data_IF_700031624666
#
_entry.id   IF_700031624666
#
_cell.length_a   1.000
_cell.length_b   1.000
_cell.length_c   1.000
_cell.angle_alpha   90.00
_cell.angle_beta   90.00
_cell.angle_gamma   90.00
#
_symmetry.space_group_name_H-M   'P 1'
#
loop_
_entity.id
_entity.type
_entity.pdbx_description
1 polymer ?
#
# COMPACT_ATOMS: atom_id res chain seq x y z
N UNK A 1 -2.71 -32.88 24.66
CA UNK A 1 -3.03 -32.18 23.76
C UNK A 1 -2.44 -31.21 23.03
N UNK A 2 -1.86 -31.76 21.68
CA UNK A 2 -1.18 -31.65 20.90
C UNK A 2 -0.78 -30.43 20.67
N UNK A 3 0.49 -29.74 20.35
CA UNK A 3 0.91 -28.12 20.64
C UNK A 3 0.54 -27.58 19.42
N UNK A 4 0.40 -28.49 18.23
CA UNK A 4 -0.32 -28.13 16.55
C UNK A 4 -1.59 -27.37 16.78
N UNK A 5 -3.08 -27.60 18.24
CA UNK A 5 -3.97 -26.57 18.27
C UNK A 5 -4.02 -25.48 18.65
N UNK A 6 -2.29 -24.79 19.15
CA UNK A 6 -2.40 -23.74 19.77
C UNK A 6 -2.28 -22.55 18.37
N UNK A 7 -1.54 -23.11 17.42
CA UNK A 7 -1.13 -22.68 16.14
C UNK A 7 -2.36 -22.40 15.22
N UNK A 8 -3.61 -23.53 15.33
CA UNK A 8 -4.52 -23.20 14.50
C UNK A 8 -5.73 -22.02 15.14
N UNK A 9 -4.88 -20.75 15.90
CA UNK A 9 -5.84 -19.98 16.31
C UNK A 9 -5.14 -18.71 15.39
N UNK A 10 -3.68 -18.90 15.39
CA UNK A 10 -2.76 -17.80 14.67
C UNK A 10 -3.04 -18.03 13.40
N UNK A 11 -3.44 -16.91 12.60
CA UNK A 11 -3.16 -17.27 11.15
C UNK A 11 -1.53 -16.63 10.61
N UNK A 12 -0.91 -18.03 10.97
CA UNK A 12 0.54 -18.01 10.24
C UNK A 12 0.93 -17.30 8.81
N UNK A 13 0.04 -18.31 8.08
CA UNK A 13 0.09 -17.92 6.45
C UNK A 13 0.40 -15.65 6.23
N UNK A 14 -1.07 -15.44 6.92
CA UNK A 14 -1.47 -13.88 6.65
C UNK A 14 0.02 -12.92 7.43
N UNK A 15 0.78 -13.62 8.81
CA UNK A 15 1.90 -12.83 9.16
C UNK A 15 2.97 -12.93 8.41
N UNK A 16 2.72 -14.16 8.02
CA UNK A 16 3.98 -14.09 6.66
C UNK A 16 4.19 -13.60 5.40
N UNK A 17 2.77 -13.92 4.49
CA UNK A 17 2.41 -13.30 3.45
C UNK A 17 1.61 -11.58 3.27
N UNK A 18 1.72 -11.02 4.56
CA UNK A 18 1.13 -9.61 4.94
C UNK A 18 2.62 -9.03 4.47
N UNK A 19 3.16 -9.00 5.10
CA UNK A 19 5.11 -7.96 4.88
C UNK A 19 5.30 -8.76 3.15
N UNK A 20 5.27 -9.65 3.01
CA UNK A 20 5.56 -9.98 1.42
C UNK A 20 5.02 -9.49 0.36
N UNK A 21 4.00 -9.30 0.58
CA UNK A 21 2.83 -8.58 0.14
C UNK A 21 2.92 -7.38 -0.31
N UNK A 22 3.48 -6.48 1.20
CA UNK A 22 3.00 -4.80 1.17
C UNK A 22 4.77 -4.69 0.68
N UNK A 23 5.37 -5.69 0.84
CA UNK A 23 7.30 -5.06 -0.55
C UNK A 23 6.94 -5.43 -1.03
N UNK A 24 6.17 -5.96 -2.28
CA UNK A 24 6.06 -6.10 -3.33
C UNK A 24 4.97 -5.11 -4.12
N UNK A 25 4.13 -4.59 -3.52
CA UNK A 25 3.08 -3.13 -3.33
C UNK A 25 4.13 -2.39 -3.54
N UNK A 26 4.83 -1.96 -1.97
CA UNK A 26 5.75 -0.96 -2.41
C UNK A 26 6.15 -0.61 -3.72
N UNK A 27 7.08 -1.72 -4.11
CA UNK A 27 8.33 -1.78 -5.14
C UNK A 27 7.20 -1.08 -6.43
N UNK A 28 5.66 -1.81 -6.48
CA UNK A 28 4.94 -0.95 -7.86
C UNK A 28 4.88 -0.02 -7.39
N UNK A 29 4.42 0.85 -6.26
CA UNK A 29 4.01 1.84 -6.38
C UNK A 29 5.06 2.93 -6.61
N UNK A 30 5.81 2.39 -6.12
CA UNK A 30 7.67 2.55 -6.45
C UNK A 30 7.73 3.62 -8.36
N UNK A 31 7.48 2.52 -8.77
CA UNK A 31 7.75 2.47 -10.21
C UNK A 31 6.59 3.24 -10.51
N UNK A 32 5.58 3.43 -9.98
CA UNK A 32 4.49 4.31 -10.50
C UNK A 32 4.96 5.63 -10.68
N UNK A 33 5.33 5.80 -9.30
CA UNK A 33 5.75 7.28 -8.68
C UNK A 33 6.83 7.67 -9.62
N UNK A 34 8.15 6.61 -9.94
CA UNK A 34 8.68 6.99 -11.13
C UNK A 34 8.37 6.92 -12.63
N UNK A 35 7.31 6.76 -12.99
CA UNK A 35 6.44 6.91 -14.45
C UNK A 35 6.29 8.18 -14.24
N UNK A 36 4.78 8.24 -12.84
CA UNK A 36 4.68 9.36 -12.54
C UNK A 36 5.63 10.90 -13.01
N UNK A 37 6.53 10.70 -12.36
CA UNK A 37 7.80 11.72 -12.65
C UNK A 37 8.03 12.43 -14.24
N UNK A 38 8.53 11.06 -14.63
CA UNK A 38 8.85 10.61 -16.26
C UNK A 38 7.62 11.53 -16.72
N UNK A 39 6.20 10.98 -16.76
CA UNK A 39 5.26 11.95 -17.45
C UNK A 39 5.21 13.40 -17.24
N UNK A 40 4.93 13.66 -15.94
CA UNK A 40 4.92 15.49 -15.24
C UNK A 40 5.91 16.18 -15.62
N UNK A 41 7.82 15.55 -15.71
CA UNK A 41 8.48 16.27 -15.92
C UNK A 41 8.59 16.39 -17.71
N UNK A 42 8.67 15.36 -18.01
CA UNK A 42 9.22 14.70 -20.13
C UNK A 42 7.91 15.31 -20.84
N UNK A 43 6.59 15.50 -20.40
CA UNK A 43 5.64 15.81 -21.72
C UNK A 43 4.82 17.22 -21.18
N UNK A 44 4.03 17.96 -22.18
CA UNK A 44 3.64 19.19 -22.03
C UNK A 44 2.20 18.43 -22.01
N UNK A 45 0.90 19.53 -21.22
CA UNK A 45 -0.06 19.47 -20.77
C UNK A 45 -0.86 19.65 -21.97
N UNK A 46 -1.97 19.16 -22.35
CA UNK A 46 -2.89 19.28 -23.43
C UNK A 46 -3.83 20.01 -22.78
N UNK A 47 -4.64 21.21 -23.30
CA UNK A 47 -5.74 21.77 -23.05
C UNK A 47 -6.83 20.63 -22.57
N UNK A 48 -6.49 19.67 -22.62
CA UNK A 48 -7.98 18.65 -21.96
C UNK A 48 -7.19 18.00 -20.50
N UNK A 49 -6.10 18.92 -19.66
CA UNK A 49 -5.62 18.58 -18.74
C UNK A 49 -4.64 16.96 -18.59
N UNK A 50 -4.74 16.53 -19.75
CA UNK A 50 -3.64 15.15 -20.11
C UNK A 50 -2.31 15.58 -21.06
N UNK A 51 -1.42 15.04 -19.97
CA UNK A 51 0.26 14.99 -21.16
C UNK A 51 -0.33 14.08 -22.53
N UNK A 52 0.02 15.74 -23.60
CA UNK A 52 0.61 15.01 -24.75
C UNK A 52 1.49 13.94 -24.54
N UNK A 53 1.49 12.97 -26.10
CA UNK A 53 2.88 12.79 -26.67
C UNK A 53 4.08 13.59 -26.93
N UNK A 54 3.90 15.37 -26.69
CA UNK A 54 5.11 16.40 -27.15
C UNK A 54 5.86 16.38 -26.03
N UNK A 55 7.31 16.39 -26.23
CA UNK A 55 8.36 16.39 -25.71
C UNK A 55 8.36 17.53 -24.72
N UNK A 56 8.40 17.88 -23.61
CA UNK A 56 8.85 19.48 -23.35
C UNK A 56 10.44 18.87 -23.25
N UNK A 57 10.77 20.65 -23.83
CA UNK A 57 12.11 20.77 -24.59
C UNK A 57 12.48 22.14 -23.82
N UNK A 58 13.66 22.59 -23.34
CA UNK A 58 14.47 23.40 -22.53
C UNK A 58 15.26 24.21 -24.23
N UNK A 59 15.34 25.65 -23.97
CA UNK A 59 15.43 26.28 -25.31
C UNK A 59 16.55 27.03 -24.76
N UNK A 60 17.74 26.69 -24.84
CA UNK A 60 18.97 27.24 -24.77
C UNK A 60 19.43 28.34 -26.02
N UNK A 61 19.12 29.73 -26.05
CA UNK A 61 19.83 30.84 -26.76
C UNK A 61 21.18 31.65 -26.26
N UNK A 62 22.24 31.07 -27.22
CA UNK A 62 23.66 31.90 -27.23
C UNK A 62 24.32 32.24 -28.27
N UNK A 63 24.59 33.91 -27.89
CA UNK A 63 24.97 34.47 -28.94
C UNK A 63 26.78 34.37 -28.88
N UNK A 64 27.45 34.18 -30.00
CA UNK A 64 29.19 33.93 -30.21
C UNK A 64 29.15 35.55 -31.12
N UNK A 65 30.79 36.05 -31.11
CA UNK A 65 31.02 37.08 -32.11
C UNK A 65 31.03 36.69 -33.55
N UNK A 66 30.49 36.34 -34.49
CA UNK A 66 30.97 36.54 -35.43
C UNK A 66 32.82 36.84 -36.32
N UNK A 67 32.56 36.66 -37.50
CA UNK A 67 33.88 36.86 -38.03
C UNK A 67 34.26 38.35 -37.86
N UNK A 68 33.00 39.40 -38.31
CA UNK A 68 32.69 40.78 -38.74
C UNK A 68 32.78 41.44 -37.53
N UNK A 69 32.66 40.92 -36.13
CA UNK A 69 31.83 41.55 -34.98
C UNK A 69 30.59 41.61 -34.80
N UNK A 70 30.10 40.98 -35.82
CA UNK A 70 28.49 40.60 -35.35
C UNK A 70 27.81 39.57 -34.49
N UNK A 71 26.80 39.93 -33.53
CA UNK A 71 26.42 38.80 -32.82
C UNK A 71 25.88 37.85 -33.86
N UNK A 72 26.16 36.54 -33.70
CA UNK A 72 25.11 35.26 -34.10
C UNK A 72 24.76 34.93 -33.38
N UNK A 73 23.53 34.59 -33.59
CA UNK A 73 22.91 33.75 -32.31
C UNK A 73 22.78 32.50 -32.76
N UNK A 74 22.49 31.66 -31.74
CA UNK A 74 22.61 30.37 -31.92
C UNK A 74 21.54 29.56 -30.71
N UNK A 75 20.42 28.42 -31.52
CA UNK A 75 19.16 27.83 -30.34
C UNK A 75 19.45 26.40 -30.05
N UNK A 76 19.28 25.75 -29.22
CA UNK A 76 19.31 24.75 -29.23
C UNK A 76 18.14 24.05 -28.06
N UNK A 77 18.05 23.12 -28.89
CA UNK A 77 16.79 22.77 -28.15
C UNK A 77 16.62 21.35 -27.64
N UNK A 78 16.77 21.18 -26.19
CA UNK A 78 17.10 19.80 -25.89
C UNK A 78 15.72 19.18 -25.12
N UNK A 79 15.26 18.62 -25.06
CA UNK A 79 14.81 17.25 -24.03
C UNK A 79 14.45 17.37 -22.72
N UNK A 80 13.62 17.77 -22.06
CA UNK A 80 13.90 18.05 -20.11
C UNK A 80 14.71 17.11 -19.50
N UNK A 81 14.05 16.16 -20.21
CA UNK A 81 14.61 14.70 -19.37
C UNK A 81 15.84 14.12 -19.77
N UNK A 82 16.65 14.99 -20.50
CA UNK A 82 17.89 14.64 -20.57
C UNK A 82 18.89 15.69 -19.48
N UNK A 83 18.20 16.36 -19.43
CA UNK A 83 18.61 17.82 -18.28
C UNK A 83 18.33 17.56 -16.88
N UNK A 84 17.40 17.20 -16.32
CA UNK A 84 16.36 16.36 -15.43
C UNK A 84 17.47 14.79 -14.69
N UNK A 85 17.84 14.67 -13.62
CA UNK A 85 17.93 13.39 -13.28
C UNK A 85 16.80 12.87 -12.59
N UNK A 86 16.15 11.87 -13.20
CA UNK A 86 15.60 10.84 -12.78
C UNK A 86 15.84 10.18 -11.34
N UNK A 87 14.99 9.75 -10.94
CA UNK A 87 15.62 9.06 -9.62
C UNK A 87 15.36 7.57 -9.32
N UNK A 88 16.16 6.69 -8.89
CA UNK A 88 15.86 5.47 -9.19
C UNK A 88 15.50 5.00 -7.56
N UNK A 89 13.92 4.66 -7.71
CA UNK A 89 12.82 3.98 -7.10
C UNK A 89 12.62 2.38 -7.22
N UNK A 90 13.47 2.08 -5.82
CA UNK A 90 13.06 0.30 -5.81
C UNK A 90 13.88 0.10 -4.60
N UNK A 91 12.84 -0.81 -3.64
CA UNK A 91 12.78 -1.94 -2.60
C UNK A 91 14.56 -2.57 -3.35
N UNK A 92 15.62 -2.66 -2.63
CA UNK A 92 16.66 -3.41 -2.71
C UNK A 92 16.77 -4.30 -1.75
N UNK A 93 16.46 -4.87 -0.22
CA UNK A 93 16.22 -5.46 0.90
C UNK A 93 15.23 -5.96 1.73
N UNK A 94 14.90 -6.68 1.79
CA UNK A 94 13.63 -7.12 2.92
C UNK A 94 14.12 -7.81 3.46
N UNK A 95 14.27 -7.62 4.85
CA UNK A 95 14.46 -8.30 6.38
C UNK A 95 13.49 -8.28 6.82
N UNK A 96 12.57 -9.94 7.52
CA UNK A 96 11.82 -10.01 7.86
C UNK A 96 11.97 -10.72 9.40
N UNK A 97 11.93 -10.44 10.29
CA UNK A 97 12.65 -11.12 11.59
C UNK A 97 11.20 -11.29 12.31
N UNK A 98 11.19 -12.92 12.75
CA UNK A 98 9.73 -13.26 13.42
C UNK A 98 10.26 -13.73 15.14
N UNK A 99 9.73 -12.83 15.63
CA UNK A 99 10.30 -13.56 16.98
C UNK A 99 9.05 -14.06 17.79
N UNK A 100 8.79 -15.02 18.26
CA UNK A 100 7.52 -15.52 18.33
C UNK A 100 8.13 -16.61 20.11
N UNK A 101 7.21 -15.95 20.85
CA UNK A 101 7.26 -16.63 22.36
C UNK A 101 5.78 -17.44 22.66
N UNK A 102 4.93 -18.30 22.65
CA UNK A 102 4.22 -19.07 22.94
C UNK A 102 3.92 -18.73 24.80
N UNK A 103 2.85 -18.08 24.97
CA UNK A 103 2.17 -18.05 26.29
C UNK A 103 0.92 -18.89 26.06
N UNK A 104 0.62 -19.95 27.07
CA UNK A 104 -0.67 -20.43 27.17
C UNK A 104 -1.25 -19.98 28.17
N UNK A 105 -2.60 -19.28 27.76
CA UNK A 105 -3.19 -18.49 28.17
C UNK A 105 -4.65 -19.49 28.73
N UNK A 106 -4.40 -20.40 29.69
CA UNK A 106 -5.34 -21.19 30.04
C UNK A 106 -6.84 -20.80 29.67
N UNK A 107 -8.15 -20.70 28.62
CA UNK A 107 -9.05 -20.01 28.59
C UNK A 107 -10.17 -20.56 29.86
N UNK A 108 -10.24 -19.26 30.47
CA UNK A 108 -11.31 -20.00 31.37
C UNK A 108 -12.59 -19.87 30.77
N UNK A 109 -13.14 -21.22 30.91
CA UNK A 109 -14.67 -21.28 30.39
C UNK A 109 -15.21 -20.89 31.27
N UNK A 110 -16.19 -19.85 31.42
CA UNK A 110 -17.28 -19.01 31.54
C UNK A 110 -18.16 -20.19 31.64
N UNK A 111 -18.24 -21.21 32.41
CA UNK A 111 -19.60 -22.34 32.13
C UNK A 111 -20.34 -20.87 33.14
N UNK A 112 -21.71 -19.94 31.75
CA UNK A 112 -22.99 -20.21 32.61
C UNK A 112 -23.79 -21.31 32.83
N UNK A 113 -23.84 -21.19 34.22
CA UNK A 113 -24.87 -22.58 35.00
C UNK A 113 -26.01 -21.62 34.66
N UNK A 114 -26.80 -21.78 33.78
CA UNK A 114 -28.23 -21.73 33.83
C UNK A 114 -28.70 -22.84 34.13
N UNK A 115 -28.56 -23.10 35.37
CA UNK A 115 -29.34 -23.65 36.67
C UNK A 115 -30.77 -22.50 36.94
N UNK A 116 -31.88 -22.52 36.32
CA UNK A 116 -32.45 -21.67 36.66
C UNK A 116 -34.06 -22.66 36.47
N UNK A 117 -34.34 -22.98 38.17
CA UNK A 117 -35.49 -24.10 37.68
C UNK A 117 -36.28 -23.88 37.27
N UNK A 118 -36.77 -25.62 36.73
CA UNK A 118 -37.94 -25.93 36.04
C UNK A 118 -39.31 -26.34 37.25
N UNK A 119 -39.54 -25.11 38.11
CA UNK A 119 -40.59 -25.34 39.13
C UNK A 119 -41.64 -23.79 39.13
N UNK A 120 -43.05 -24.50 38.28
CA UNK A 120 -43.68 -23.07 38.10
C UNK A 120 -44.90 -24.17 38.78
N UNK A 121 -45.34 -23.79 39.95
CA UNK A 121 -46.24 -25.31 40.67
C UNK A 121 -47.84 -25.29 40.15
N UNK A 122 -47.73 -26.59 39.63
CA UNK A 122 -49.68 -26.85 39.64
C UNK A 122 -50.47 -26.28 41.10
N UNK A 123 -51.37 -25.81 40.69
CA UNK A 123 -52.42 -25.41 41.77
C UNK A 123 -53.50 -25.92 40.84
N UNK A 124 -53.76 -26.49 41.40
CA UNK A 124 -55.76 -27.57 41.94
C UNK A 124 -56.53 -27.00 42.48
N UNK A 125 -57.61 -26.19 42.16
CA UNK A 125 -58.49 -25.53 43.34
C UNK A 125 -59.61 -25.06 42.15
N UNK A 126 -60.34 -25.93 41.50
CA UNK A 126 -61.85 -26.38 42.20
C UNK A 126 -62.90 -25.40 42.24
N UNK A 127 -63.88 -25.96 41.60
CA UNK A 127 -64.89 -25.81 41.41
C UNK A 127 -65.96 -26.56 40.64
N UNK A 128 -66.78 -27.16 41.12
CA UNK A 128 -67.90 -28.26 40.75
C UNK A 128 -68.94 -27.53 39.76
N UNK A 129 -69.35 -28.86 39.09
CA UNK A 129 -71.06 -29.25 38.80
C UNK A 129 -71.76 -27.92 37.76
N UNK A 130 -71.80 -27.96 36.86
CA UNK A 130 -73.52 -28.33 36.47
C UNK A 130 -73.66 -27.66 34.65
#
# INVERSE_FOLDING_TARGET
MAMGDEFRGLPMEELIGSPLSAACTANLKLAQATSDFIQAVGFQIGDDGKPNQEVRTADFRYSVPGPDNKPVEYQISTPLLAIVPIPSLKVSNVDITFDMEVRSSESSKESSDKQGAFEAPVRWDGVLLR
#
